data_IF_677876636713
#
_entry.id   IF_677876636713
#
_cell.length_a   1.000
_cell.length_b   1.000
_cell.length_c   1.000
_cell.angle_alpha   90.00
_cell.angle_beta   90.00
_cell.angle_gamma   90.00
#
_symmetry.space_group_name_H-M   'P 1'
#
loop_
_entity.id
_entity.type
_entity.pdbx_description
1 polymer ?
#
# COMPACT_ATOMS: atom_id res chain seq x y z
N UNK A 1 8.85 13.64 -2.11
CA UNK A 1 8.67 12.66 -0.78
C UNK A 1 8.02 11.32 -0.66
N UNK A 2 8.42 10.43 -0.55
CA UNK A 2 6.96 9.19 -0.64
C UNK A 2 5.97 9.79 0.31
N UNK A 3 4.93 9.64 -0.25
CA UNK A 3 3.60 10.46 0.50
C UNK A 3 3.13 9.13 1.19
N UNK A 4 1.92 9.42 2.26
CA UNK A 4 1.13 8.03 2.68
C UNK A 4 0.16 8.72 3.18
N UNK A 5 -1.02 7.53 3.83
CA UNK A 5 -2.08 7.99 4.50
C UNK A 5 -2.68 6.64 4.79
N UNK A 6 -3.83 6.91 6.32
CA UNK A 6 -4.54 5.50 6.33
C UNK A 6 -6.13 6.12 6.76
N UNK A 7 -6.66 5.17 6.23
CA UNK A 7 -7.98 5.43 6.55
C UNK A 7 -8.45 4.18 7.81
N UNK A 8 -9.58 4.60 8.80
CA UNK A 8 -9.98 3.60 9.56
C UNK A 8 -11.27 2.83 9.13
N UNK A 9 -11.23 2.03 9.03
CA UNK A 9 -12.97 1.17 9.13
C UNK A 9 -13.83 1.18 10.35
N UNK A 10 -15.04 1.03 9.91
CA UNK A 10 -16.22 0.74 11.08
C UNK A 10 -15.92 -0.40 12.07
N UNK A 11 -15.18 -1.46 11.43
CA UNK A 11 -15.03 -2.57 12.01
C UNK A 11 -13.39 -2.52 12.97
N UNK A 12 -12.85 -1.19 12.98
CA UNK A 12 -11.54 -1.04 13.98
C UNK A 12 -10.52 -1.19 12.94
N UNK A 13 -10.36 -2.24 12.42
CA UNK A 13 -9.15 -2.10 11.34
C UNK A 13 -9.00 -0.82 10.23
N UNK A 14 -7.85 -1.28 9.31
CA UNK A 14 -7.06 0.44 9.03
C UNK A 14 -6.86 -0.15 7.28
N UNK A 15 -7.23 0.72 6.64
CA UNK A 15 -6.40 0.53 5.19
C UNK A 15 -5.45 1.49 5.71
N UNK A 16 -4.08 1.26 4.19
CA UNK A 16 -2.93 2.08 4.40
C UNK A 16 -2.62 2.13 3.15
N UNK A 17 -1.99 3.16 2.88
CA UNK A 17 -1.51 3.47 1.33
C UNK A 17 -0.39 4.30 1.92
N UNK A 18 0.81 3.61 1.19
CA UNK A 18 1.93 4.11 0.85
C UNK A 18 2.62 3.84 -0.39
N UNK A 19 3.34 5.27 -1.17
CA UNK A 19 4.56 5.27 -2.27
C UNK A 19 5.37 4.62 -1.68
N UNK A 20 5.99 4.02 -1.92
CA UNK A 20 7.47 3.32 -1.36
C UNK A 20 8.60 2.72 -3.17
N UNK A 21 9.41 3.07 -2.76
CA UNK A 21 10.46 2.56 -3.59
C UNK A 21 10.28 0.91 -4.28
N UNK A 22 10.09 1.09 -6.13
CA UNK A 22 9.87 0.01 -6.33
C UNK A 22 11.30 -1.00 -6.35
N UNK A 23 11.34 -2.22 -5.51
CA UNK A 23 12.20 -2.96 -5.16
C UNK A 23 12.69 -3.94 -6.90
N UNK A 24 11.79 -3.64 -8.11
CA UNK A 24 12.27 -4.63 -8.68
C UNK A 24 12.32 -4.02 -10.24
N UNK A 25 12.21 -2.47 -9.99
CA UNK A 25 12.52 -1.75 -11.42
C UNK A 25 12.68 0.07 -10.52
N UNK A 26 14.45 0.05 -10.53
CA UNK A 26 14.81 1.10 -10.06
C UNK A 26 14.85 2.62 -10.33
N UNK A 27 14.40 3.15 -9.57
CA UNK A 27 14.15 4.69 -10.43
C UNK A 27 12.79 5.50 -10.19
N UNK A 28 11.73 3.88 -10.08
CA UNK A 28 10.09 4.22 -10.01
C UNK A 28 9.95 3.68 -8.31
N UNK A 29 8.49 4.15 -8.20
CA UNK A 29 7.92 3.66 -7.03
C UNK A 29 6.71 3.01 -7.17
N UNK A 30 5.68 2.96 -5.97
CA UNK A 30 5.02 1.74 -6.51
C UNK A 30 4.10 2.17 -4.93
N UNK A 31 2.74 2.56 -5.32
CA UNK A 31 1.55 2.49 -4.17
C UNK A 31 1.34 1.17 -4.06
N UNK A 32 1.26 1.42 -2.58
CA UNK A 32 1.47 0.23 -2.15
C UNK A 32 -0.02 0.51 -0.64
N UNK A 33 -1.21 -0.39 -1.11
CA UNK A 33 -2.27 -0.83 -0.29
C UNK A 33 -2.07 -1.84 1.05
N UNK A 34 -2.20 -1.52 2.09
CA UNK A 34 -2.43 -2.75 2.53
C UNK A 34 -3.88 -2.82 4.18
N UNK A 35 -4.30 -4.00 3.97
CA UNK A 35 -5.55 -3.62 4.98
C UNK A 35 -4.61 -4.78 6.41
N UNK A 36 -4.97 -4.17 7.45
CA UNK A 36 -4.52 -4.30 8.79
C UNK A 36 -5.19 -4.28 9.67
N UNK A 37 -5.27 -4.94 10.85
CA UNK A 37 -5.95 -4.29 12.49
C UNK A 37 -5.23 -3.42 12.63
N UNK A 38 -4.27 -2.48 12.76
CA UNK A 38 -3.95 -1.46 12.92
C UNK A 38 -2.85 -1.30 11.95
N UNK A 39 -2.36 0.19 12.06
CA UNK A 39 -1.16 1.17 11.60
C UNK A 39 0.27 -0.02 11.86
N UNK A 40 0.33 0.03 13.23
CA UNK A 40 1.80 -0.78 13.19
C UNK A 40 1.95 -2.13 12.47
N UNK A 41 0.80 -3.04 12.17
CA UNK A 41 0.84 -3.92 12.31
C UNK A 41 0.53 -4.18 10.20
N UNK A 42 -0.09 -2.74 9.63
CA UNK A 42 0.52 -2.48 8.23
C UNK A 42 1.94 -2.32 7.69
N UNK A 43 2.63 -1.57 8.96
CA UNK A 43 3.92 -1.47 8.41
C UNK A 43 4.79 -2.88 9.16
N UNK A 44 4.68 -3.24 9.66
CA UNK A 44 4.79 -4.41 10.13
C UNK A 44 5.12 -5.86 9.19
N UNK A 45 3.93 -6.20 8.55
CA UNK A 45 3.63 -6.75 7.07
C UNK A 45 4.56 -6.31 6.12
N UNK A 46 4.56 -4.86 5.50
CA UNK A 46 5.73 -4.33 4.46
C UNK A 46 7.16 -4.96 4.66
N UNK A 47 7.64 -4.38 6.16
CA UNK A 47 8.64 -4.76 6.27
C UNK A 47 9.04 -6.44 6.17
N UNK A 48 8.07 -7.14 6.67
CA UNK A 48 8.33 -8.85 6.50
C UNK A 48 8.52 -9.32 5.03
N UNK A 49 7.76 -8.15 4.29
CA UNK A 49 8.04 -9.06 2.80
C UNK A 49 9.43 -8.16 2.21
N UNK A 50 10.10 -7.32 3.08
CA UNK A 50 11.61 -7.10 2.44
C UNK A 50 11.67 -5.68 1.79
N UNK A 51 10.52 -5.04 1.82
CA UNK A 51 10.26 -3.73 1.42
C UNK A 51 10.58 -2.78 2.29
N UNK A 52 11.42 -1.80 1.63
CA UNK A 52 12.12 -0.10 2.93
C UNK A 52 11.59 0.62 2.61
N UNK A 53 12.06 1.74 3.43
CA UNK A 53 11.76 3.24 3.55
C UNK A 53 10.10 2.59 4.08
N UNK A 54 9.92 2.09 4.94
CA UNK A 54 8.25 1.77 5.66
C UNK A 54 7.89 2.44 6.52
N UNK A 55 7.93 3.99 6.50
CA UNK A 55 7.43 4.92 7.38
C UNK A 55 6.23 5.84 6.67
N UNK A 56 5.15 5.89 7.82
CA UNK A 56 4.08 6.87 7.41
C UNK A 56 4.27 7.84 7.98
N UNK A 57 4.64 9.21 7.47
CA UNK A 57 4.69 10.60 8.04
C UNK A 57 3.35 11.12 7.76
N UNK A 58 2.55 11.21 8.54
CA UNK A 58 1.03 11.94 8.30
C UNK A 58 0.26 11.29 7.42
N UNK A 59 -0.74 11.69 7.02
CA UNK A 59 -1.85 11.98 6.12
C UNK A 59 -1.61 12.55 5.14
N UNK A 60 -0.47 12.70 4.17
CA UNK A 60 -0.63 13.33 2.92
C UNK A 60 -1.27 13.06 2.23
N UNK A 61 -1.32 11.56 1.51
CA UNK A 61 -2.09 10.94 0.76
C UNK A 61 -2.77 9.85 1.38
N UNK A 62 -4.47 9.74 1.80
CA UNK A 62 -4.86 9.68 2.39
C UNK A 62 -5.10 7.96 1.22
N UNK A 63 -5.67 6.62 1.42
CA UNK A 63 -6.43 5.74 0.69
C UNK A 63 -7.81 6.53 -0.05
N UNK A 64 -7.52 6.17 -0.76
CA UNK A 64 -9.38 6.70 -1.60
C UNK A 64 -10.31 5.26 -0.99
N UNK A 65 -12.04 6.04 -1.64
CA UNK A 65 -12.50 4.99 -1.96
C UNK A 65 -12.20 3.37 -2.38
N UNK A 66 -11.95 3.82 -3.68
CA UNK A 66 -11.31 3.00 -4.73
C UNK A 66 -10.41 1.97 -4.56
N UNK A 67 -9.48 2.63 -3.60
CA UNK A 67 -8.03 1.79 -3.40
C UNK A 67 -8.64 1.19 -2.00
N UNK A 68 -9.73 1.49 -0.91
CA UNK A 68 -10.11 0.85 -0.31
C UNK A 68 -10.82 -0.54 -0.58
N UNK A 69 -12.07 -0.08 -1.71
CA UNK A 69 -12.47 -1.39 -1.84
C UNK A 69 -11.72 -2.27 -2.30
N UNK A 70 -10.54 -1.91 -3.38
CA UNK A 70 -9.49 -2.75 -4.25
C UNK A 70 -9.11 -3.51 -3.05
N UNK A 71 -8.61 -2.92 -1.91
CA UNK A 71 -7.47 -4.11 -1.21
C UNK A 71 -8.73 -4.70 0.00
N UNK A 72 -9.69 -4.55 0.14
CA UNK A 72 -10.46 -5.68 1.21
C UNK A 72 -11.27 -6.28 0.11
N UNK A 73 -11.23 -6.44 -1.13
CA UNK A 73 -11.91 -7.60 -1.97
C UNK A 73 -10.79 -8.67 -2.18
N UNK A 74 -9.54 -8.24 -2.21
CA UNK A 74 -8.49 -8.96 -2.13
C UNK A 74 -8.23 -10.12 -0.73
N UNK A 75 -7.52 -11.39 -1.42
CA UNK A 75 -7.45 -12.21 0.06
C UNK A 75 -6.51 -12.01 0.77
N UNK A 76 -5.38 -11.48 0.11
CA UNK A 76 -4.18 -11.09 0.58
C UNK A 76 -4.08 -10.06 1.74
N UNK A 77 -4.79 -9.04 1.55
CA UNK A 77 -5.38 -7.51 2.14
C UNK A 77 -3.97 -6.55 1.73
N UNK A 78 -3.14 -7.32 0.41
CA UNK A 78 -1.76 -6.36 -0.27
C UNK A 78 -2.39 -6.36 -1.32
N UNK A 79 -2.07 -5.11 -1.68
CA UNK A 79 -1.75 -4.80 -3.15
C UNK A 79 -0.86 -3.62 -3.74
N UNK A 80 -0.79 -3.71 -4.74
CA UNK A 80 -0.02 -2.26 -5.82
C UNK A 80 -0.15 -1.78 -6.77
N UNK A 81 0.37 -1.09 -7.42
CA UNK A 81 0.48 -0.55 -8.58
C UNK A 81 1.82 0.19 -8.83
N UNK A 82 2.08 0.44 -9.71
CA UNK A 82 3.19 1.43 -10.18
C UNK A 82 2.96 3.27 -9.67
N UNK A 83 3.60 4.34 -9.47
CA UNK A 83 3.48 5.23 -9.72
C UNK A 83 4.34 6.17 -9.67
N UNK A 84 4.29 7.58 -10.59
CA UNK A 84 2.42 7.80 -10.64
C UNK A 84 1.91 7.02 -11.27
N UNK A 85 0.50 6.78 -10.88
CA UNK A 85 -0.54 5.68 -11.50
C UNK A 85 -0.76 6.32 -12.88
N UNK A 86 -0.65 5.25 -13.43
CA UNK A 86 -1.27 5.28 -14.79
C UNK A 86 -3.12 4.80 -14.80
N UNK A 87 -3.55 5.46 -15.84
CA UNK A 87 -5.12 5.26 -15.40
C UNK A 87 -5.36 3.99 -16.37
N UNK A 88 -4.41 3.44 -16.56
CA UNK A 88 -5.08 1.93 -17.21
C UNK A 88 -4.21 0.49 -16.54
N UNK A 89 -3.11 1.07 -15.55
CA UNK A 89 -2.85 0.05 -14.62
C UNK A 89 -4.02 -0.67 -13.44
N UNK A 90 -3.82 -2.17 -13.70
CA UNK A 90 -4.80 -2.69 -12.63
C UNK A 90 -4.05 -2.58 -10.91
N UNK A 91 -5.08 -2.97 -10.35
CA UNK A 91 -4.22 -3.08 -8.60
C UNK A 91 -3.63 -5.06 -8.97
N UNK A 92 -2.19 -5.01 -8.73
CA UNK A 92 -1.49 -6.09 -8.69
C UNK A 92 -1.68 -6.71 -7.30
N UNK A 93 -1.48 -7.84 -6.76
CA UNK A 93 -1.33 -8.65 -5.81
C UNK A 93 0.39 -8.37 -5.20
N UNK A 94 0.50 -8.15 -4.07
CA UNK A 94 1.96 -8.02 -3.71
C UNK A 94 3.30 -8.89 -3.98
N UNK A 95 2.80 -10.00 -4.37
CA UNK A 95 3.16 -11.59 -4.51
C UNK A 95 4.04 -11.07 -5.74
N UNK A 96 3.09 -10.35 -6.34
CA UNK A 96 3.45 -10.29 -8.21
C UNK A 96 5.02 -9.07 -8.21
N UNK A 97 5.09 -8.28 -7.11
CA UNK A 97 6.50 -7.22 -6.69
C UNK A 97 7.26 -7.86 -6.92
N UNK A 98 7.42 -9.09 -5.89
CA UNK A 98 8.72 -9.76 -5.31
C UNK A 98 9.24 -10.98 -6.14
N UNK A 99 8.96 -10.53 -7.27
CA UNK A 99 9.61 -12.04 -8.28
C UNK A 99 10.66 -11.56 -8.70
#
# INVERSE_FOLDING_TARGET
>A
MPGGGFCKLPGGSVVVALTLPNPAAPGTDVRVLVHAVNRARALTRLRNLGLRAVYLRGQTEPPTLDEITAVLHHPDGLLWRTAPETTEELWHPIRALLK
#
